data_IF_695433392692
#
_entry.id   IF_695433392692
#
_cell.length_a   1.000
_cell.length_b   1.000
_cell.length_c   1.000
_cell.angle_alpha   90.00
_cell.angle_beta   90.00
_cell.angle_gamma   90.00
#
_symmetry.space_group_name_H-M   'P 1'
#
loop_
_entity.id
_entity.type
_entity.pdbx_description
1 polymer ?
#
# COMPACT_ATOMS: atom_id res chain seq x y z
N UNK A 1 23.27 18.51 13.52
CA UNK A 1 21.62 18.59 13.46
C UNK A 1 21.03 19.07 14.17
N UNK A 2 19.95 19.88 14.11
CA UNK A 2 19.62 21.18 15.30
C UNK A 2 18.33 20.12 15.65
N UNK A 3 18.02 20.81 16.72
CA UNK A 3 16.85 20.10 17.81
C UNK A 3 15.60 20.41 17.53
N UNK A 4 15.20 21.65 16.79
CA UNK A 4 14.28 22.14 15.87
C UNK A 4 14.27 21.19 14.76
N UNK A 5 14.93 20.66 13.81
CA UNK A 5 14.65 19.69 12.97
C UNK A 5 14.23 18.43 13.33
N UNK A 6 14.75 17.80 14.95
CA UNK A 6 14.25 16.23 15.70
C UNK A 6 13.15 16.34 15.56
N UNK A 7 12.37 17.92 16.07
CA UNK A 7 11.30 18.00 16.19
C UNK A 7 10.14 17.80 15.48
N UNK A 8 10.67 17.97 14.20
CA UNK A 8 9.69 18.17 13.42
C UNK A 8 9.36 17.05 12.69
N UNK A 9 10.31 15.99 12.47
CA UNK A 9 10.66 14.79 11.58
C UNK A 9 10.02 13.45 12.28
N UNK A 10 10.70 13.71 13.84
CA UNK A 10 10.75 12.54 14.76
C UNK A 10 9.19 12.01 15.28
N UNK A 11 7.90 12.66 15.19
CA UNK A 11 6.80 12.76 15.12
C UNK A 11 6.23 11.61 14.33
N UNK A 12 6.62 11.87 12.81
CA UNK A 12 6.64 11.01 11.76
C UNK A 12 6.81 9.52 11.77
N UNK A 13 8.35 8.94 12.25
CA UNK A 13 8.49 8.29 12.26
C UNK A 13 8.09 7.78 13.73
N UNK A 14 7.60 8.07 14.72
CA UNK A 14 7.26 7.63 15.87
C UNK A 14 5.71 7.35 15.81
N UNK A 15 5.04 7.88 14.46
CA UNK A 15 3.73 7.05 14.27
C UNK A 15 3.88 5.58 13.43
N UNK A 16 4.59 5.93 12.28
CA UNK A 16 5.20 4.78 11.83
C UNK A 16 5.88 3.68 12.32
N UNK A 17 6.52 3.65 13.05
CA UNK A 17 6.67 2.43 13.80
C UNK A 17 5.94 1.95 15.13
N UNK A 18 5.08 2.95 15.32
CA UNK A 18 3.69 2.35 16.50
C UNK A 18 2.86 1.78 15.53
N UNK A 19 2.57 2.09 14.33
CA UNK A 19 1.72 1.29 13.28
C UNK A 19 2.28 0.00 13.19
N UNK A 20 3.83 0.06 12.97
CA UNK A 20 4.40 -1.15 12.52
C UNK A 20 4.39 -1.97 14.08
N UNK A 21 4.74 -1.79 14.84
CA UNK A 21 4.53 -2.73 16.55
C UNK A 21 3.16 -3.32 16.27
N UNK A 22 1.82 -2.02 16.22
CA UNK A 22 0.75 -2.59 16.16
C UNK A 22 0.13 -3.76 15.47
N UNK A 23 0.71 -3.29 14.08
CA UNK A 23 -0.01 -4.79 13.32
C UNK A 23 0.87 -6.11 12.95
N UNK A 24 2.04 -5.90 13.81
CA UNK A 24 3.28 -7.00 14.08
C UNK A 24 2.52 -7.74 15.10
N UNK A 25 2.05 -7.32 16.29
CA UNK A 25 1.13 -7.66 17.48
C UNK A 25 -0.17 -8.30 16.95
N UNK A 26 -0.94 -7.45 16.14
CA UNK A 26 -2.05 -7.96 15.56
C UNK A 26 -1.85 -9.48 14.62
N UNK A 27 -1.12 -9.74 13.88
CA UNK A 27 -0.65 -10.48 13.23
C UNK A 27 -0.24 -11.63 13.43
N UNK A 28 0.92 -10.93 14.73
CA UNK A 28 1.04 -12.58 15.92
C UNK A 28 -0.12 -13.13 16.13
N UNK A 29 -0.89 -11.97 17.10
CA UNK A 29 -2.42 -12.55 17.56
C UNK A 29 -3.40 -13.25 16.67
N UNK A 30 -3.33 -13.00 15.29
CA UNK A 30 -3.79 -13.59 14.01
C UNK A 30 -3.05 -15.23 14.10
N UNK A 31 -2.00 -15.31 14.10
CA UNK A 31 -0.86 -16.62 14.33
C UNK A 31 -1.30 -17.65 15.25
N UNK A 32 -1.67 -16.71 15.71
CA UNK A 32 -1.86 -18.11 17.21
C UNK A 32 -3.18 -18.12 17.93
N UNK A 33 -4.02 -17.44 17.50
CA UNK A 33 -5.66 -17.44 18.03
C UNK A 33 -6.52 -17.92 16.83
N UNK A 34 -5.86 -17.67 15.46
CA UNK A 34 -6.88 -17.95 14.31
C UNK A 34 -6.43 -19.43 13.64
N UNK A 35 -7.14 -20.59 13.69
CA UNK A 35 -6.66 -21.74 13.04
C UNK A 35 -6.51 -21.58 11.12
N UNK A 36 -5.91 -22.24 10.19
CA UNK A 36 -5.56 -22.07 9.35
C UNK A 36 -6.90 -22.50 8.35
N UNK A 37 -7.26 -21.42 7.00
CA UNK A 37 -8.26 -21.71 6.27
C UNK A 37 -8.93 -20.50 5.90
N UNK A 38 -9.96 -19.91 5.46
CA UNK A 38 -10.35 -18.78 4.59
C UNK A 38 -10.41 -17.82 5.78
N UNK A 39 -10.67 -17.62 6.92
CA UNK A 39 -11.03 -16.77 7.96
C UNK A 39 -9.60 -16.02 8.16
N UNK A 40 -8.45 -17.14 8.48
CA UNK A 40 -7.41 -16.63 8.72
C UNK A 40 -6.54 -16.15 7.43
N UNK A 41 -6.59 -16.31 6.03
CA UNK A 41 -6.42 -15.84 4.77
C UNK A 41 -6.98 -14.30 4.77
N UNK A 42 -8.18 -14.44 5.20
CA UNK A 42 -9.20 -13.24 5.12
C UNK A 42 -8.35 -11.73 6.21
N UNK A 43 -8.28 -12.59 7.39
CA UNK A 43 -7.27 -11.31 8.40
C UNK A 43 -5.80 -10.93 7.85
N UNK A 44 -5.46 -11.77 7.71
CA UNK A 44 -3.73 -11.86 6.81
C UNK A 44 -3.61 -10.47 6.14
N UNK A 45 -4.18 -11.06 4.91
CA UNK A 45 -4.62 -10.49 3.83
C UNK A 45 -5.30 -9.05 3.94
N UNK A 46 -5.91 -8.38 4.88
CA UNK A 46 -6.91 -7.42 5.58
C UNK A 46 -6.18 -6.69 6.60
N UNK A 47 -5.28 -6.87 7.50
CA UNK A 47 -4.44 -6.07 8.21
C UNK A 47 -2.76 -5.89 7.53
N UNK A 48 -2.37 -6.92 6.14
CA UNK A 48 -1.10 -6.60 5.85
C UNK A 48 -1.43 -5.45 5.38
N UNK A 49 -2.68 -5.66 4.20
CA UNK A 49 -3.66 -4.24 3.37
C UNK A 49 -3.67 -2.96 3.70
N UNK A 50 -3.93 -3.00 5.59
CA UNK A 50 -4.15 -2.21 6.06
C UNK A 50 -2.85 -1.61 6.64
N UNK A 51 -1.60 -1.90 7.16
CA UNK A 51 -0.64 -1.63 7.23
C UNK A 51 0.62 -0.50 5.96
N UNK A 52 0.55 -1.70 4.95
CA UNK A 52 0.51 -1.03 3.68
C UNK A 52 0.15 0.26 3.37
N UNK A 53 -1.00 -0.01 3.99
CA UNK A 53 -1.88 1.18 3.35
C UNK A 53 -1.56 2.84 3.82
N UNK A 54 -1.77 2.25 5.70
CA UNK A 54 -1.31 3.39 6.52
C UNK A 54 0.11 3.34 6.86
N UNK A 55 1.24 2.91 6.00
CA UNK A 55 2.67 3.13 6.05
C UNK A 55 2.93 4.57 4.95
N UNK A 56 2.63 3.60 4.30
CA UNK A 56 2.37 4.64 3.21
C UNK A 56 1.53 6.10 2.86
N UNK A 57 0.77 5.93 3.70
CA UNK A 57 -0.02 7.57 4.25
C UNK A 57 0.89 8.32 4.63
N UNK A 58 1.65 7.63 5.87
CA UNK A 58 2.52 8.26 6.96
C UNK A 58 3.91 8.51 6.21
N UNK A 59 4.48 7.40 5.15
CA UNK A 59 5.53 8.31 4.38
C UNK A 59 4.86 9.68 3.73
N UNK A 60 4.47 9.69 3.45
CA UNK A 60 3.79 11.04 2.80
C UNK A 60 5.15 12.36 3.71
N UNK A 61 4.41 11.96 5.04
CA UNK A 61 5.31 13.19 6.10
C UNK A 61 6.84 13.04 5.74
N UNK A 62 7.74 11.74 5.51
CA UNK A 62 8.80 11.49 5.65
C UNK A 62 9.49 12.49 4.01
N UNK A 63 8.21 12.07 3.12
CA UNK A 63 8.89 12.94 1.75
C UNK A 63 8.27 14.67 1.78
N UNK A 64 7.69 15.29 2.71
CA UNK A 64 7.39 16.61 2.62
C UNK A 64 8.13 17.24 3.85
N UNK A 65 8.66 16.56 4.96
CA UNK A 65 9.72 17.16 5.50
C UNK A 65 11.38 16.94 5.20
N UNK A 66 11.83 16.06 4.83
CA UNK A 66 12.68 15.55 4.14
C UNK A 66 13.30 15.13 2.56
N UNK A 67 12.21 15.21 1.59
CA UNK A 67 12.58 14.99 0.08
C UNK A 67 12.56 13.90 -0.21
N UNK A 68 12.65 13.25 -1.53
CA UNK A 68 12.46 11.83 -2.13
C UNK A 68 13.44 11.32 -1.95
N UNK A 69 14.64 11.69 -1.65
CA UNK A 69 15.85 10.78 -1.36
C UNK A 69 15.90 10.31 0.00
N UNK A 70 14.98 10.62 0.95
CA UNK A 70 14.73 10.39 2.64
C UNK A 70 13.61 9.12 2.62
N UNK A 71 12.50 9.52 1.41
CA UNK A 71 11.58 8.88 1.00
C UNK A 71 11.46 7.73 0.60
N UNK A 72 12.79 7.93 -0.37
CA UNK A 72 12.69 6.66 -1.57
C UNK A 72 13.52 5.72 -0.78
N UNK A 73 14.21 6.14 0.63
CA UNK A 73 14.96 5.39 1.27
C UNK A 73 14.52 4.19 2.35
N UNK A 74 13.12 5.40 3.05
CA UNK A 74 12.70 4.15 3.85
C UNK A 74 11.50 3.81 3.52
N UNK A 75 11.27 4.44 2.01
CA UNK A 75 9.85 3.39 1.60
C UNK A 75 10.70 1.77 1.22
N UNK A 76 11.81 1.72 0.49
CA UNK A 76 12.68 0.93 0.31
C UNK A 76 12.67 -0.16 1.62
N UNK A 77 13.05 0.56 2.84
CA UNK A 77 12.68 -0.21 4.34
C UNK A 77 11.61 -1.00 4.45
N UNK A 78 10.47 0.24 4.27
CA UNK A 78 9.76 -0.60 4.41
C UNK A 78 8.83 -2.04 3.37
N UNK A 79 9.47 -1.63 2.50
CA UNK A 79 9.19 -2.93 0.95
C UNK A 79 9.92 -3.73 1.97
N UNK A 80 11.11 -3.75 2.15
CA UNK A 80 11.68 -4.99 3.04
C UNK A 80 11.17 -5.79 4.08
N UNK A 81 10.93 -4.78 4.89
CA UNK A 81 10.00 -4.98 6.46
C UNK A 81 8.51 -5.59 5.82
N UNK A 82 8.03 -5.16 5.13
CA UNK A 82 6.88 -5.85 4.64
C UNK A 82 7.09 -7.36 3.93
N UNK A 83 7.71 -6.96 3.10
CA UNK A 83 8.19 -8.37 2.42
C UNK A 83 8.70 -9.79 3.40
N UNK A 84 9.57 -9.27 4.63
CA UNK A 84 9.42 -10.33 5.35
C UNK A 84 8.51 -10.75 6.79
N UNK A 85 7.79 -10.02 6.44
CA UNK A 85 6.30 -9.94 7.46
C UNK A 85 5.09 -10.39 7.15
N UNK A 86 4.73 -9.70 5.59
CA UNK A 86 3.02 -10.22 5.27
C UNK A 86 3.45 -12.07 5.15
N UNK A 87 4.30 -12.59 5.04
CA UNK A 87 4.76 -13.95 4.21
C UNK A 87 3.79 -14.52 3.10
N UNK A 88 2.73 -14.58 3.08
CA UNK A 88 2.22 -14.98 1.90
C UNK A 88 1.07 -14.12 1.76
N UNK A 89 0.31 -12.76 2.48
CA UNK A 89 -0.38 -11.46 1.96
C UNK A 89 0.37 -10.96 0.69
N UNK A 90 -0.57 -10.32 0.25
CA UNK A 90 0.16 -9.64 -1.23
C UNK A 90 0.14 -8.41 -1.01
N UNK A 91 -0.93 -8.08 0.05
CA UNK A 91 -1.50 -6.46 -0.04
C UNK A 91 -1.84 -5.93 -1.28
N UNK A 92 -2.01 -6.43 -2.33
CA UNK A 92 -2.02 -6.31 -3.69
C UNK A 92 -3.24 -6.77 -5.06
N UNK A 93 -3.70 -5.55 -5.66
CA UNK A 93 -5.07 -6.63 -6.61
C UNK A 93 -4.47 -7.42 -7.41
N UNK A 94 -2.91 -7.50 -7.93
CA UNK A 94 -2.64 -7.99 -9.50
C UNK A 94 -2.66 -9.66 -9.32
N UNK A 95 -2.32 -9.93 -8.08
CA UNK A 95 -2.40 -11.89 -8.24
C UNK A 95 -3.55 -12.38 -7.98
N UNK A 96 -4.74 -11.62 -6.97
CA UNK A 96 -5.95 -12.50 -7.33
C UNK A 96 -6.45 -12.18 -8.88
N UNK A 97 -5.95 -11.09 -9.21
CA UNK A 97 -7.13 -10.86 -10.51
C UNK A 97 -6.29 -11.39 -11.54
N UNK A 98 -4.80 -11.79 -11.76
CA UNK A 98 -4.40 -12.54 -12.50
C UNK A 98 -4.74 -14.31 -12.35
N UNK A 99 -5.43 -14.37 -10.67
CA UNK A 99 -5.55 -15.99 -10.47
C UNK A 99 -7.36 -15.62 -11.34
N UNK A 100 -7.81 -14.87 -11.15
CA UNK A 100 -9.13 -14.81 -12.25
C UNK A 100 -8.69 -15.31 -13.63
N UNK A 101 -7.89 -14.34 -14.13
CA UNK A 101 -7.43 -13.87 -15.43
C UNK A 101 -6.58 -14.80 -16.19
N UNK A 102 -5.96 -15.54 -15.79
CA UNK A 102 -5.45 -16.61 -16.20
C UNK A 102 -5.33 -17.77 -15.52
N UNK A 103 -6.78 -17.81 -14.99
CA UNK A 103 -6.37 -19.27 -13.80
C UNK A 103 -5.23 -19.74 -13.39
N UNK A 104 -4.44 -18.89 -12.83
CA UNK A 104 -3.45 -19.48 -12.35
C UNK A 104 -3.05 -19.58 -11.21
N UNK A 105 -3.27 -20.46 -10.18
CA UNK A 105 -3.76 -20.33 -8.74
C UNK A 105 -4.26 -21.34 -8.40
N UNK A 106 -3.88 -21.71 -6.98
CA UNK A 106 -5.14 -22.94 -5.96
C UNK A 106 -5.39 -21.64 -4.99
N UNK A 107 -6.55 -21.09 -4.71
CA UNK A 107 -7.25 -20.21 -3.59
C UNK A 107 -8.09 -19.85 -3.92
N UNK A 108 -8.68 -19.09 -2.43
CA UNK A 108 -9.85 -18.14 -2.82
C UNK A 108 -9.80 -16.81 -2.78
N UNK A 109 -9.33 -16.58 -4.41
CA UNK A 109 -9.38 -15.39 -4.68
C UNK A 109 -10.33 -13.93 -4.58
N UNK A 110 -11.51 -14.69 -4.53
CA UNK A 110 -12.82 -13.48 -4.31
C UNK A 110 -12.03 -13.24 -2.53
N UNK A 111 -12.29 -13.96 -1.69
CA UNK A 111 -12.03 -14.05 0.12
C UNK A 111 -10.61 -12.86 -0.26
N UNK A 112 -9.43 -12.99 -0.75
CA UNK A 112 -8.45 -12.10 -0.81
C UNK A 112 -8.42 -11.03 -1.23
N UNK A 113 -8.93 -11.13 -2.58
CA UNK A 113 -9.67 -9.30 -3.20
C UNK A 113 -10.45 -8.64 -2.21
N UNK A 114 -11.54 -9.05 -1.56
CA UNK A 114 -12.74 -8.44 -0.60
C UNK A 114 -11.49 -8.41 0.85
N UNK A 115 -10.53 -8.99 1.13
CA UNK A 115 -9.90 -8.41 2.35
C UNK A 115 -9.22 -7.24 2.35
N UNK A 116 -8.52 -7.27 0.59
CA UNK A 116 -7.92 -6.21 -0.06
C UNK A 116 -8.69 -5.01 0.36
N UNK A 117 -10.11 -4.74 -0.65
CA UNK A 117 -10.67 -3.67 -0.80
C UNK A 117 -10.92 -3.23 0.71
N UNK A 118 -11.52 -4.09 2.17
CA UNK A 118 -11.99 -3.90 3.19
C UNK A 118 -10.44 -3.05 3.87
N UNK A 119 -9.39 -3.67 3.40
CA UNK A 119 -8.59 -3.84 4.58
C UNK A 119 -8.43 -2.04 3.66
N UNK A 120 -8.11 -1.68 2.73
CA UNK A 120 -7.88 -0.37 2.38
C UNK A 120 -8.67 0.61 2.51
N UNK A 121 -9.85 0.20 2.43
CA UNK A 121 -10.94 1.14 3.15
C UNK A 121 -10.95 1.09 4.65
N UNK A 122 -10.58 0.46 5.91
CA UNK A 122 -10.38 0.49 6.99
C UNK A 122 -9.01 1.60 7.02
N UNK A 123 -7.95 1.25 6.28
CA UNK A 123 -6.83 2.25 6.38
C UNK A 123 -7.30 3.70 5.98
N UNK A 124 -8.19 3.81 4.88
CA UNK A 124 -8.31 5.10 4.98
C UNK A 124 -8.87 5.82 6.10
N UNK A 125 -10.14 5.21 6.74
CA UNK A 125 -10.83 5.36 8.05
C UNK A 125 -9.62 5.80 9.37
N UNK A 126 -8.35 4.90 9.37
CA UNK A 126 -7.71 4.60 10.58
C UNK A 126 -6.75 5.66 9.96
N UNK A 127 -6.36 5.99 8.81
CA UNK A 127 -5.44 7.18 8.90
C UNK A 127 -5.51 8.65 9.31
N UNK A 128 -7.19 8.74 8.89
CA UNK A 128 -8.08 9.79 9.37
C UNK A 128 -8.31 10.35 10.63
N UNK A 129 -8.37 8.73 11.50
CA UNK A 129 -8.72 8.85 12.87
C UNK A 129 -7.04 9.72 13.85
N UNK A 130 -6.11 9.03 13.04
CA UNK A 130 -4.90 9.17 13.02
C UNK A 130 -4.31 10.84 12.93
N UNK A 131 -4.78 11.66 12.05
CA UNK A 131 -4.24 12.74 11.38
C UNK A 131 -5.57 13.85 12.32
N UNK A 132 -6.59 13.50 13.08
CA UNK A 132 -7.24 13.97 13.93
C UNK A 132 -6.84 14.38 14.82
N UNK A 133 -5.67 13.85 15.77
CA UNK A 133 -4.56 13.88 16.59
C UNK A 133 -3.71 14.94 16.04
N UNK A 134 -3.69 15.52 14.80
CA UNK A 134 -2.38 16.81 14.96
C UNK A 134 -1.23 16.63 15.22
N UNK A 135 -0.64 15.29 15.08
CA UNK A 135 0.76 15.07 15.43
C UNK A 135 1.86 15.65 15.02
N UNK A 136 1.26 16.08 13.86
CA UNK A 136 2.46 16.75 12.65
C UNK A 136 2.26 17.56 12.01
N UNK A 137 2.23 18.63 11.06
CA UNK A 137 1.99 19.33 10.19
C UNK A 137 1.14 19.06 8.72
N UNK A 138 1.66 17.61 8.49
CA UNK A 138 0.74 17.23 7.83
C UNK A 138 -0.41 16.27 7.64
N UNK A 139 -0.19 15.86 9.33
CA UNK A 139 -1.57 15.62 9.78
C UNK A 139 -2.74 16.63 10.16
N UNK A 140 -2.28 17.71 10.59
CA UNK A 140 -3.24 18.94 10.29
C UNK A 140 -3.64 19.08 9.09
N UNK A 141 -2.56 19.23 8.25
CA UNK A 141 -3.34 19.52 7.07
C UNK A 141 -3.77 18.63 6.30
N UNK A 142 -3.88 17.45 6.30
CA UNK A 142 -4.85 16.36 5.85
C UNK A 142 -6.08 16.24 6.64
N UNK A 143 -6.16 16.76 7.63
CA UNK A 143 -7.73 17.56 8.07
C UNK A 143 -8.11 18.62 7.44
N UNK A 144 -7.70 19.68 7.43
CA UNK A 144 -8.12 20.60 7.02
C UNK A 144 -8.34 21.06 5.47
N UNK A 145 -7.51 20.49 4.63
CA UNK A 145 -7.60 20.90 2.94
C UNK A 145 -8.02 19.96 2.42
N UNK A 146 -8.96 20.57 1.66
CA UNK A 146 -9.57 19.34 0.43
C UNK A 146 -8.66 18.76 -0.21
N UNK A 147 -8.22 17.38 -0.26
CA UNK A 147 -7.08 16.60 -0.61
C UNK A 147 -7.42 16.09 -2.12
N UNK A 148 -6.53 16.44 -2.53
CA UNK A 148 -6.20 16.08 -4.27
C UNK A 148 -5.29 15.04 -4.23
N UNK A 149 -6.08 14.29 -4.82
CA UNK A 149 -5.09 12.91 -5.31
C UNK A 149 -3.53 13.09 -5.86
N UNK A 150 -2.73 12.13 -6.04
CA UNK A 150 -1.51 12.93 -6.50
C UNK A 150 -1.37 12.17 -8.14
N UNK A 151 -2.52 11.80 -8.74
CA UNK A 151 -3.16 12.07 -10.12
C UNK A 151 -2.71 13.36 -10.59
N UNK A 152 -1.46 14.41 -10.35
CA UNK A 152 -1.08 15.37 -10.87
C UNK A 152 -1.07 16.03 -12.21
N UNK A 153 -1.36 14.30 -13.15
CA UNK A 153 -1.34 14.37 -14.59
C UNK A 153 -1.82 13.22 -15.30
N UNK A 154 -2.62 13.60 -16.58
CA UNK A 154 -3.06 12.37 -17.25
C UNK A 154 -2.26 11.28 -17.96
N UNK A 155 -2.47 10.43 -18.02
CA UNK A 155 -2.39 9.05 -18.24
C UNK A 155 -1.01 8.80 -19.25
N UNK A 156 -0.77 9.54 -20.01
CA UNK A 156 0.35 9.53 -20.68
C UNK A 156 1.73 10.14 -19.55
N UNK A 157 1.82 10.47 -18.73
CA UNK A 157 2.84 10.82 -17.90
C UNK A 157 3.08 10.16 -16.79
N UNK A 158 2.95 8.89 -16.95
CA UNK A 158 2.99 7.65 -15.94
C UNK A 158 4.33 7.79 -14.45
N UNK A 159 4.98 8.47 -14.83
CA UNK A 159 5.96 8.68 -13.78
C UNK A 159 5.58 10.05 -12.84
N UNK A 160 4.48 10.82 -12.47
CA UNK A 160 4.34 11.50 -12.27
C UNK A 160 2.98 11.08 -11.03
N UNK A 161 2.41 9.75 -11.08
CA UNK A 161 1.28 9.01 -10.76
C UNK A 161 1.31 8.67 -9.26
N UNK A 162 2.52 9.73 -8.53
CA UNK A 162 2.39 9.01 -6.98
C UNK A 162 3.53 7.95 -6.78
N UNK A 163 3.39 7.00 -8.25
CA UNK A 163 4.29 5.44 -8.58
C UNK A 163 3.73 4.73 -7.72
N UNK A 164 2.45 4.57 -6.72
CA UNK A 164 1.53 3.43 -6.01
C UNK A 164 1.97 1.96 -6.57
N UNK A 165 1.65 2.01 -8.23
CA UNK A 165 1.61 0.23 -8.65
C UNK A 165 0.60 -0.69 -8.19
N UNK A 166 -0.25 -0.17 -7.21
CA UNK A 166 -1.29 -1.06 -6.20
C UNK A 166 -2.77 -0.19 -6.55
N UNK A 167 -3.66 -0.69 -6.98
CA UNK A 167 -5.13 -0.34 -7.24
C UNK A 167 -5.75 0.35 -5.45
N UNK A 168 -5.47 -0.47 -4.52
CA UNK A 168 -6.22 -0.70 -3.47
C UNK A 168 -5.22 0.49 -2.74
N UNK A 169 -4.01 0.37 -2.93
CA UNK A 169 -3.13 1.46 -1.82
C UNK A 169 -3.69 2.91 -2.93
N UNK A 170 -3.72 3.54 -3.98
CA UNK A 170 -3.95 4.39 -4.68
C UNK A 170 -5.32 4.77 -4.47
N UNK A 171 -6.28 3.82 -4.70
CA UNK A 171 -8.20 3.98 -4.17
C UNK A 171 -8.10 4.34 -2.90
N UNK A 172 -7.26 3.59 -1.82
CA UNK A 172 -7.23 4.23 -0.45
C UNK A 172 -6.68 5.30 0.15
N UNK A 173 -5.55 5.65 -0.60
CA UNK A 173 -5.16 7.17 -0.04
C UNK A 173 -6.40 8.33 -1.09
N UNK A 174 -7.00 8.20 -2.05
CA UNK A 174 -7.33 8.97 -3.16
C UNK A 174 -8.77 8.96 -2.25
N UNK A 175 -9.67 8.18 -1.11
CA UNK A 175 -10.82 8.17 -0.43
C UNK A 175 -11.78 9.26 0.02
N UNK A 176 -12.01 9.46 -0.56
CA UNK A 176 -13.03 10.93 -0.09
C UNK A 176 -12.59 12.63 -0.41
N UNK A 177 -11.38 12.55 -1.45
CA UNK A 177 -10.88 13.34 -2.33
C UNK A 177 -11.66 14.19 -3.46
N UNK A 178 -11.64 15.46 -3.78
CA UNK A 178 -11.72 15.96 -4.66
C UNK A 178 -11.73 14.94 -6.42
N UNK A 179 -12.27 14.77 -7.37
CA UNK A 179 -12.35 13.78 -8.34
C UNK A 179 -11.63 14.05 -9.65
N UNK A 180 -10.59 13.58 -9.99
CA UNK A 180 -10.13 13.21 -11.31
C UNK A 180 -11.48 12.18 -11.50
N UNK A 181 -11.45 12.33 -12.85
CA UNK A 181 -12.74 11.39 -13.22
C UNK A 181 -11.88 9.55 -12.84
N UNK A 182 -13.40 9.31 -12.44
CA UNK A 182 -13.09 7.58 -11.84
C UNK A 182 -12.22 6.75 -13.08
N UNK A 183 -12.89 7.24 -14.17
CA UNK A 183 -11.86 6.25 -15.13
C UNK A 183 -10.31 6.77 -15.46
N UNK A 184 -10.15 7.75 -15.09
CA UNK A 184 -8.55 8.18 -15.25
C UNK A 184 -7.75 7.36 -13.53
N UNK A 185 -8.57 7.31 -13.10
CA UNK A 185 -8.01 6.80 -11.49
C UNK A 185 -8.24 4.70 -12.06
N UNK A 186 -8.76 4.46 -12.52
CA UNK A 186 -9.19 3.04 -12.77
C UNK A 186 -7.88 2.81 -13.90
N UNK A 187 -7.98 3.61 -14.95
CA UNK A 187 -6.96 3.67 -15.96
C UNK A 187 -5.72 3.11 -15.66
N UNK A 188 -5.30 4.05 -14.49
CA UNK A 188 -3.97 4.54 -14.10
C UNK A 188 -3.71 3.41 -13.05
N UNK A 189 -4.35 3.59 -11.89
CA UNK A 189 -3.78 2.64 -11.51
C UNK A 189 -4.13 1.37 -10.80
N UNK A 190 -5.46 0.98 -11.26
CA UNK A 190 -5.73 -0.75 -11.69
C UNK A 190 -5.13 -1.23 -12.67
N UNK A 191 -5.55 -1.09 -13.95
CA UNK A 191 -5.40 -1.48 -15.44
C UNK A 191 -4.42 -0.98 -15.43
N UNK A 192 -3.33 -0.27 -14.95
CA UNK A 192 -2.00 -0.01 -15.21
C UNK A 192 -1.19 -1.00 -14.69
N UNK A 193 -1.29 -0.80 -13.20
CA UNK A 193 -0.35 -1.76 -12.21
C UNK A 193 -0.83 -3.57 -12.90
N UNK A 194 -1.65 -3.71 -13.31
CA UNK A 194 -2.41 -5.14 -13.49
C UNK A 194 -1.52 -5.37 -14.82
N UNK A 195 -2.01 -4.60 -16.02
CA UNK A 195 -0.97 -4.72 -17.43
C UNK A 195 0.57 -5.04 -17.37
N UNK A 196 0.81 -4.05 -16.35
CA UNK A 196 2.32 -3.88 -16.09
C UNK A 196 2.86 -5.34 -15.40
N UNK A 197 2.20 -5.56 -14.60
CA UNK A 197 2.28 -6.98 -13.44
C UNK A 197 2.28 -8.44 -14.72
N UNK A 198 1.20 -8.97 -15.49
CA UNK A 198 0.77 -9.28 -16.37
C UNK A 198 1.71 -9.80 -17.44
N UNK A 199 2.26 -8.58 -17.65
CA UNK A 199 3.55 -8.00 -19.00
C UNK A 199 4.57 -8.56 -18.31
N UNK A 200 5.42 -8.43 -17.06
CA UNK A 200 6.40 -9.17 -16.15
C UNK A 200 6.27 -10.23 -16.28
N UNK A 201 5.37 -11.01 -15.70
CA UNK A 201 5.05 -12.17 -15.77
C UNK A 201 5.22 -13.19 -17.05
N UNK A 202 4.76 -12.81 -17.84
CA UNK A 202 4.51 -13.06 -19.55
C UNK A 202 6.45 -13.06 -19.82
N UNK A 203 7.14 -11.81 -19.45
CA UNK A 203 8.69 -11.78 -19.61
C UNK A 203 9.68 -13.07 -18.96
N UNK A 204 8.88 -12.89 -17.47
CA UNK A 204 10.07 -14.06 -16.90
C UNK A 204 9.48 -15.14 -17.14
N UNK A 205 8.79 -15.84 -17.64
CA UNK A 205 8.32 -16.70 -18.16
C UNK A 205 8.71 -17.26 -19.31
N UNK A 206 9.12 -16.74 -20.59
CA UNK A 206 9.90 -16.34 -21.50
C UNK A 206 11.04 -16.97 -21.30
N UNK A 207 11.86 -15.85 -20.26
CA UNK A 207 13.19 -15.92 -20.14
C UNK A 207 13.29 -17.09 -19.42
N UNK A 208 12.57 -17.77 -18.05
CA UNK A 208 12.83 -18.87 -17.68
C UNK A 208 13.00 -20.16 -18.67
N UNK A 209 12.22 -20.40 -19.49
CA UNK A 209 12.27 -21.55 -20.61
C UNK A 209 13.01 -21.19 -21.61
N UNK A 210 14.02 -20.24 -21.63
CA UNK A 210 15.49 -20.11 -22.02
C UNK A 210 16.56 -20.31 -21.52
N UNK A 211 16.47 -20.57 -20.55
CA UNK A 211 17.71 -20.76 -19.29
C UNK A 211 17.28 -22.63 -19.39
N UNK A 212 18.13 -22.96 -20.00
CA UNK A 212 18.59 -24.62 -19.83
C UNK A 212 19.26 -24.81 -18.59
N UNK A 213 18.30 -25.37 -17.39
CA UNK A 213 18.51 -25.47 -16.06
C UNK A 213 20.41 -26.84 -16.42
N UNK A 214 21.08 -25.72 -16.21
CA UNK A 214 22.11 -26.45 -16.13
C UNK A 214 23.04 -26.95 -14.94
#
# INVERSE_FOLDING_TARGET
MDLEFLREVWPTYAVLLSNIGMFMLTRTAIAQFTAQGSLRTFLEEFFATMELCIGVAELNGVYENQGKTAFAIVTFICCCWWYHQFGWAQAHPNGPLEGFVFDTGRGDHTNLLVAQILGGVASSFYSQLIWSLHLTAEHTQNVLTDCQSPLMIGVFWGMRTGGYFNGILASALSLGCKPHTYVQHFLVYWFGSFWGGSVGRFINHYVEHQIPYS
#
